data_IF_222269166587
#
_entry.id   IF_222269166587
#
_cell.length_a   1.000
_cell.length_b   1.000
_cell.length_c   1.000
_cell.angle_alpha   90.00
_cell.angle_beta   90.00
_cell.angle_gamma   90.00
#
_symmetry.space_group_name_H-M   'P 1'
#
loop_
_entity.id
_entity.type
_entity.pdbx_description
1 polymer ?
#
# COMPACT_ATOMS: atom_id res chain seq x y z
N UNK A 1 -66.44 -34.55 -3.12
CA UNK A 1 -66.05 -33.79 -3.66
C UNK A 1 -64.55 -32.67 -3.02
N UNK A 2 -64.15 -33.45 -2.26
CA UNK A 2 -62.92 -33.06 -1.15
C UNK A 2 -61.71 -32.22 -1.98
N UNK A 3 -61.24 -31.74 -2.97
CA UNK A 3 -60.43 -31.17 -3.38
C UNK A 3 -59.16 -30.90 -2.94
N UNK A 4 -58.72 -30.74 -2.30
CA UNK A 4 -57.12 -30.65 -2.21
C UNK A 4 -56.64 -29.75 -2.45
N UNK A 5 -57.03 -28.38 -1.38
CA UNK A 5 -56.87 -27.82 -0.71
C UNK A 5 -55.02 -27.56 -0.07
N UNK A 6 -54.49 -29.08 -0.32
CA UNK A 6 -53.32 -29.35 0.44
C UNK A 6 -52.23 -29.06 -0.85
N UNK A 7 -52.93 -28.11 -1.63
CA UNK A 7 -51.54 -27.85 -2.56
C UNK A 7 -50.60 -26.67 -2.32
N UNK A 8 -50.74 -25.82 -1.69
CA UNK A 8 -50.39 -24.83 -1.65
C UNK A 8 -49.85 -24.28 -0.16
N UNK A 9 -50.25 -25.04 0.52
CA UNK A 9 -48.93 -24.89 1.74
C UNK A 9 -47.70 -25.90 1.48
N UNK A 10 -47.63 -25.54 0.25
CA UNK A 10 -46.60 -25.17 -0.17
C UNK A 10 -45.77 -24.16 0.16
N UNK A 11 -46.21 -23.62 1.54
CA UNK A 11 -44.85 -23.81 2.21
C UNK A 11 -44.12 -22.70 1.44
N UNK A 12 -44.36 -21.66 1.22
CA UNK A 12 -43.52 -20.61 1.53
C UNK A 12 -42.28 -20.77 2.78
N UNK A 13 -42.10 -22.04 3.21
CA UNK A 13 -40.54 -22.22 3.41
C UNK A 13 -39.91 -21.31 3.06
N UNK A 14 -40.14 -20.13 2.81
CA UNK A 14 -38.78 -18.85 2.47
C UNK A 14 -37.95 -19.59 3.64
N UNK A 15 -37.46 -20.34 3.07
CA UNK A 15 -36.16 -20.78 4.16
C UNK A 15 -35.05 -19.22 3.61
N UNK A 16 -35.05 -18.42 5.16
CA UNK A 16 -34.49 -17.21 5.32
C UNK A 16 -32.75 -17.52 5.53
N UNK A 17 -32.56 -17.37 4.01
CA UNK A 17 -31.04 -17.03 3.62
C UNK A 17 -30.93 -15.82 4.29
N UNK A 18 -30.57 -16.04 6.03
CA UNK A 18 -29.95 -14.91 6.35
C UNK A 18 -28.60 -14.70 5.83
N UNK A 19 -28.80 -13.73 4.17
CA UNK A 19 -27.47 -13.28 3.62
C UNK A 19 -26.52 -13.34 5.06
N UNK A 20 -26.27 -14.43 5.47
CA UNK A 20 -25.02 -13.79 6.32
C UNK A 20 -24.08 -12.94 6.41
N UNK A 21 -24.23 -12.01 7.26
CA UNK A 21 -23.94 -10.58 6.84
C UNK A 21 -22.02 -10.85 6.80
N UNK A 22 -21.46 -10.84 6.23
CA UNK A 22 -19.62 -11.05 5.31
C UNK A 22 -19.18 -10.23 6.45
N UNK A 23 -19.09 -10.59 7.54
CA UNK A 23 -18.21 -10.15 9.14
C UNK A 23 -16.71 -10.62 8.37
N UNK A 24 -16.17 -9.57 7.95
CA UNK A 24 -14.44 -9.65 7.61
C UNK A 24 -14.57 -10.38 9.33
N UNK A 25 -14.18 -11.83 8.77
CA UNK A 25 -13.31 -12.85 10.12
C UNK A 25 -11.91 -11.91 10.33
N UNK A 26 -11.70 -12.18 11.50
CA UNK A 26 -10.32 -11.62 11.88
C UNK A 26 -9.55 -11.62 10.90
N UNK A 27 -8.37 -10.27 10.12
CA UNK A 27 -7.44 -11.13 9.39
C UNK A 27 -6.88 -11.96 9.60
N UNK A 28 -6.30 -13.06 9.20
CA UNK A 28 -5.55 -14.60 9.82
C UNK A 28 -3.99 -13.56 9.33
N UNK A 29 -3.40 -13.48 10.52
CA UNK A 29 -2.17 -12.95 10.29
C UNK A 29 -1.16 -14.58 10.31
N UNK A 30 -0.14 -14.90 9.12
CA UNK A 30 0.18 -15.92 9.32
C UNK A 30 1.45 -15.54 9.86
N UNK A 31 2.09 -14.28 9.68
CA UNK A 31 3.40 -13.89 10.29
C UNK A 31 3.68 -12.43 10.32
N UNK A 32 3.90 -12.05 11.64
CA UNK A 32 4.36 -11.41 12.27
C UNK A 32 5.57 -10.36 12.17
N UNK A 33 5.72 -9.09 11.62
CA UNK A 33 7.35 -9.07 11.83
C UNK A 33 7.28 -7.23 12.47
N UNK A 34 8.17 -7.72 13.52
CA UNK A 34 8.44 -6.13 14.44
C UNK A 34 9.49 -4.69 13.78
N UNK A 35 9.39 -4.27 14.72
CA UNK A 35 10.31 -3.39 14.17
C UNK A 35 11.76 -3.16 13.30
N UNK A 36 12.32 -4.63 14.35
CA UNK A 36 13.66 -5.13 14.07
C UNK A 36 13.68 -5.83 12.48
N UNK A 37 12.67 -6.09 12.00
CA UNK A 37 12.49 -7.52 11.11
C UNK A 37 11.74 -6.70 10.00
N UNK A 38 11.64 -5.21 9.25
CA UNK A 38 10.75 -4.36 8.72
C UNK A 38 11.57 -4.04 7.38
N UNK A 39 13.35 -4.33 6.72
CA UNK A 39 14.47 -3.41 6.48
C UNK A 39 13.86 -4.33 4.84
N UNK A 40 14.04 -5.48 4.95
CA UNK A 40 13.84 -6.48 3.46
C UNK A 40 12.30 -6.77 3.07
N UNK A 41 11.40 -6.29 3.43
CA UNK A 41 9.73 -6.75 3.30
C UNK A 41 9.92 -5.77 2.14
N UNK A 42 9.13 -6.28 1.34
CA UNK A 42 8.48 -5.48 -0.14
C UNK A 42 7.84 -7.16 -0.44
N UNK A 43 6.88 -6.64 -0.49
CA UNK A 43 5.04 -7.42 -0.73
C UNK A 43 4.77 -7.07 -1.70
N UNK A 44 5.02 -7.63 -2.83
CA UNK A 44 3.94 -7.50 -4.13
C UNK A 44 2.80 -6.84 -4.24
N UNK A 45 2.23 -5.73 -4.74
CA UNK A 45 0.99 -5.69 -4.71
C UNK A 45 0.44 -5.08 -6.30
N UNK A 46 -0.94 -5.73 -6.56
CA UNK A 46 -0.83 -5.12 -8.12
C UNK A 46 -1.10 -5.96 -9.07
N UNK A 47 -1.29 -6.09 -10.19
CA UNK A 47 -1.48 -7.33 -11.65
C UNK A 47 -0.34 -8.27 -11.23
N UNK A 48 -0.51 -8.91 -11.20
CA UNK A 48 0.37 -10.41 -12.20
C UNK A 48 0.83 -10.05 -13.89
N UNK A 49 2.02 -9.89 -13.93
CA UNK A 49 2.35 -9.65 -15.19
C UNK A 49 2.46 -8.34 -15.37
N UNK A 50 2.10 -7.48 -15.36
CA UNK A 50 2.16 -5.86 -15.84
C UNK A 50 3.24 -5.44 -15.27
N UNK A 51 4.40 -5.64 -14.40
CA UNK A 51 5.10 -5.22 -13.77
C UNK A 51 4.90 -5.08 -11.83
N UNK A 52 5.66 -4.62 -11.59
CA UNK A 52 5.93 -4.96 -9.56
C UNK A 52 5.72 -3.52 -9.21
N UNK A 53 5.01 -3.40 -8.15
CA UNK A 53 5.43 -2.66 -7.73
C UNK A 53 5.22 -2.98 -5.71
N UNK A 54 5.68 -2.65 -4.64
CA UNK A 54 6.16 -3.24 -3.60
C UNK A 54 5.34 -2.35 -2.13
N UNK A 55 4.55 -2.93 -1.06
CA UNK A 55 4.52 -2.25 -0.08
C UNK A 55 5.57 -2.79 0.75
N UNK A 56 6.24 -1.70 1.05
CA UNK A 56 7.32 -2.40 2.24
C UNK A 56 6.99 -2.66 3.38
N UNK A 57 8.08 -2.82 4.92
CA UNK A 57 7.72 -3.44 5.87
C UNK A 57 7.48 -1.75 6.52
N UNK A 58 7.63 -0.83 6.22
CA UNK A 58 7.16 -0.13 6.80
C UNK A 58 6.37 1.13 6.32
N UNK A 59 5.41 0.79 5.22
CA UNK A 59 4.00 1.31 4.57
C UNK A 59 4.26 2.31 3.38
N UNK A 60 5.77 2.53 2.78
CA UNK A 60 5.62 2.78 1.48
C UNK A 60 5.92 1.83 0.65
N UNK A 61 5.79 2.39 -1.15
CA UNK A 61 5.98 2.21 -2.28
C UNK A 61 7.18 1.71 -2.61
N UNK A 62 7.64 0.50 -2.83
CA UNK A 62 9.14 0.19 -3.36
C UNK A 62 9.39 -0.84 -4.22
N UNK A 63 10.34 -1.06 -4.63
CA UNK A 63 10.67 -1.86 -5.81
C UNK A 63 9.73 -1.81 -6.75
N UNK A 64 9.88 -0.66 -7.82
CA UNK A 64 9.17 -0.10 -8.56
C UNK A 64 9.32 -0.90 -10.29
N UNK A 65 8.79 -1.77 -10.43
CA UNK A 65 9.74 -2.82 -11.86
C UNK A 65 9.28 -2.44 -12.94
N UNK A 66 8.32 -1.97 -13.38
CA UNK A 66 8.03 -1.27 -13.97
C UNK A 66 8.38 -1.05 -15.44
N UNK A 67 7.93 -1.00 -16.81
CA UNK A 67 8.57 -1.41 -18.28
C UNK A 67 9.94 -2.39 -18.66
N UNK A 68 9.80 -3.60 -17.93
CA UNK A 68 10.49 -4.82 -17.62
C UNK A 68 12.08 -4.40 -17.21
N UNK A 69 11.86 -3.61 -16.08
CA UNK A 69 12.93 -3.09 -15.48
C UNK A 69 13.55 -3.58 -14.27
N UNK A 70 14.75 -4.72 -13.92
CA UNK A 70 14.47 -4.76 -12.40
C UNK A 70 14.91 -3.24 -12.05
N UNK A 71 14.24 -3.49 -10.76
CA UNK A 71 14.06 -1.59 -9.57
C UNK A 71 14.18 -2.27 -8.03
N UNK A 72 15.03 -3.02 -7.64
CA UNK A 72 14.91 -3.36 -6.71
C UNK A 72 15.61 -1.91 -5.63
N UNK A 73 15.38 -1.74 -4.10
CA UNK A 73 15.10 -0.68 -3.47
C UNK A 73 15.21 1.16 -4.58
N UNK A 74 15.13 1.03 -5.59
CA UNK A 74 14.72 1.91 -6.22
C UNK A 74 13.26 1.99 -7.30
N UNK A 75 13.03 3.28 -8.08
CA UNK A 75 11.69 3.40 -8.89
C UNK A 75 12.19 3.66 -9.96
N UNK A 76 11.99 2.72 -11.14
CA UNK A 76 12.32 2.72 -12.56
C UNK A 76 11.64 4.03 -13.68
N UNK A 77 10.32 4.17 -12.55
CA UNK A 77 9.56 5.50 -13.30
C UNK A 77 9.76 6.75 -12.44
N UNK A 78 10.40 6.62 -11.33
CA UNK A 78 10.56 7.90 -10.45
C UNK A 78 11.86 8.09 -9.89
N UNK A 79 13.09 7.96 -10.96
CA UNK A 79 14.29 8.28 -9.76
C UNK A 79 14.62 9.30 -9.17
N UNK A 80 15.51 8.88 -8.31
CA UNK A 80 15.99 10.02 -6.88
C UNK A 80 14.94 10.61 -6.04
N UNK A 81 14.77 11.64 -5.93
CA UNK A 81 14.14 11.94 -4.96
C UNK A 81 12.72 12.75 -5.34
N UNK A 82 12.45 11.92 -6.31
CA UNK A 82 11.02 12.15 -6.62
C UNK A 82 10.30 10.54 -6.54
N UNK A 83 10.35 10.28 -5.79
CA UNK A 83 9.69 8.78 -5.05
C UNK A 83 9.04 9.08 -4.21
N UNK A 84 7.55 8.32 -4.98
CA UNK A 84 6.11 8.28 -4.53
C UNK A 84 6.34 8.13 -2.99
N UNK A 85 5.10 8.69 -2.30
CA UNK A 85 4.98 9.44 -1.26
C UNK A 85 3.63 9.03 -0.64
N UNK A 86 3.31 8.84 0.40
CA UNK A 86 1.65 9.12 0.99
C UNK A 86 1.73 10.08 2.46
N UNK A 87 1.14 11.01 2.66
CA UNK A 87 1.33 11.89 3.98
C UNK A 87 0.01 12.24 4.88
N UNK A 88 -0.45 12.36 5.60
CA UNK A 88 -1.28 11.93 6.71
C UNK A 88 -1.43 13.75 7.47
N UNK A 89 -2.39 14.34 7.26
CA UNK A 89 -2.46 15.65 7.87
C UNK A 89 -3.80 15.34 8.66
N UNK A 90 -3.80 15.77 10.11
CA UNK A 90 -4.14 15.60 11.19
C UNK A 90 -4.38 16.94 11.67
N UNK A 91 -6.03 17.43 12.15
CA UNK A 91 -6.14 18.58 12.48
C UNK A 91 -7.19 18.48 13.30
N UNK A 92 -6.95 18.79 14.94
CA UNK A 92 -7.99 18.41 16.16
C UNK A 92 -8.05 19.68 16.25
N UNK A 93 -9.85 19.70 16.88
CA UNK A 93 -9.26 21.26 17.92
C UNK A 93 -9.10 21.95 18.46
N UNK A 94 -8.48 23.28 18.49
CA UNK A 94 -7.60 23.69 19.87
C UNK A 94 -6.01 23.56 19.55
N UNK A 95 -5.95 22.15 18.87
CA UNK A 95 -4.47 21.76 18.40
C UNK A 95 -3.63 22.65 17.19
N UNK A 96 -2.59 22.64 17.04
CA UNK A 96 -1.82 22.74 16.35
C UNK A 96 -1.69 21.73 14.45
N UNK A 97 -2.54 22.14 13.51
CA UNK A 97 -2.10 21.03 12.50
C UNK A 97 -0.50 20.25 12.32
N UNK A 98 -0.66 18.88 12.18
CA UNK A 98 0.23 18.12 12.28
C UNK A 98 0.12 17.33 10.64
N UNK A 99 1.22 17.35 9.99
CA UNK A 99 1.56 16.69 9.03
C UNK A 99 2.43 15.58 8.63
N UNK A 100 2.41 13.98 8.90
CA UNK A 100 3.45 13.04 8.72
C UNK A 100 3.15 12.22 7.57
N UNK A 101 4.42 11.44 7.10
CA UNK A 101 4.86 10.93 5.89
C UNK A 101 4.18 9.45 6.56
N UNK A 102 3.00 8.44 5.76
CA UNK A 102 2.01 7.51 6.05
C UNK A 102 3.57 6.60 5.74
N UNK A 103 4.70 6.28 6.46
CA UNK A 103 5.55 5.49 6.76
C UNK A 103 6.47 5.26 7.83
N UNK A 104 6.55 4.40 8.64
CA UNK A 104 7.63 4.39 9.68
C UNK A 104 9.33 4.48 9.82
N UNK A 105 9.95 4.81 10.47
CA UNK A 105 11.47 5.32 10.57
C UNK A 105 11.97 5.00 9.78
N UNK A 106 13.23 5.52 9.44
CA UNK A 106 14.73 5.38 8.07
C UNK A 106 15.35 4.19 9.11
N UNK A 107 16.01 3.39 8.50
CA UNK A 107 16.94 2.77 8.90
C UNK A 107 18.20 3.28 8.86
N UNK A 108 18.98 3.04 9.76
CA UNK A 108 20.44 3.73 9.35
C UNK A 108 21.46 2.90 7.81
N UNK A 109 20.42 1.27 7.91
CA UNK A 109 21.04 0.67 6.46
C UNK A 109 21.09 1.55 5.27
N UNK A 110 20.26 2.91 5.12
CA UNK A 110 19.22 3.64 4.20
C UNK A 110 20.21 4.58 3.62
N UNK A 111 21.04 4.56 4.66
CA UNK A 111 22.44 5.85 4.66
C UNK A 111 23.62 5.22 4.47
N UNK A 112 23.74 3.76 4.65
CA UNK A 112 25.38 3.35 4.28
C UNK A 112 25.77 3.28 3.01
N UNK A 113 26.64 4.14 2.81
CA UNK A 113 27.61 3.97 1.88
C UNK A 113 28.95 4.84 2.08
N UNK A 114 29.86 4.32 1.32
CA UNK A 114 31.24 5.16 1.74
C UNK A 114 31.09 6.50 1.78
N UNK A 115 30.66 6.79 0.84
CA UNK A 115 30.49 8.60 0.38
C UNK A 115 28.89 8.96 1.19
N UNK A 116 28.41 7.89 2.08
CA UNK A 116 26.92 8.50 2.52
C UNK A 116 26.07 8.50 0.86
N UNK A 117 24.65 7.84 1.12
CA UNK A 117 23.81 8.27 0.24
C UNK A 117 22.10 9.19 0.69
N UNK A 118 21.84 10.15 0.14
CA UNK A 118 20.64 10.69 0.52
C UNK A 118 19.07 9.76 0.36
N UNK A 119 18.76 9.57 1.42
CA UNK A 119 17.07 8.87 1.34
C UNK A 119 16.32 9.53 0.97
N UNK A 120 15.53 9.14 0.12
CA UNK A 120 14.32 9.43 -0.34
C UNK A 120 13.10 10.68 1.21
N UNK A 121 12.60 11.56 0.58
CA UNK A 121 12.16 12.41 1.86
C UNK A 121 12.78 11.87 3.36
N UNK A 122 13.78 12.48 3.55
CA UNK A 122 15.27 11.85 4.60
C UNK A 122 14.13 13.35 5.70
N UNK A 123 14.02 14.22 4.85
CA UNK A 123 13.69 15.43 6.19
C UNK A 123 12.06 15.46 6.42
N UNK A 124 11.42 14.80 6.01
CA UNK A 124 9.54 14.66 6.27
C UNK A 124 9.73 13.89 7.75
N UNK A 125 8.90 14.40 8.43
CA UNK A 125 8.35 13.82 9.79
C UNK A 125 7.86 12.30 9.34
N UNK A 126 7.88 11.17 10.33
CA UNK A 126 7.48 9.71 9.90
C UNK A 126 6.71 9.20 10.89
N UNK A 127 5.64 8.27 11.10
CA UNK A 127 5.64 7.29 12.54
C UNK A 127 7.35 6.92 12.95
N UNK A 128 7.06 7.38 14.34
CA UNK A 128 8.00 6.48 14.98
C UNK A 128 8.29 4.80 15.56
N UNK A 129 7.15 4.34 15.47
CA UNK A 129 6.79 2.50 15.16
C UNK A 129 6.14 2.30 13.93
N UNK A 130 6.51 1.28 13.06
CA UNK A 130 5.93 0.20 12.27
C UNK A 130 6.02 -1.09 12.69
N UNK A 131 4.97 -2.26 12.39
CA UNK A 131 5.39 -3.33 12.25
C UNK A 131 4.22 -3.59 10.84
N UNK A 132 4.67 -5.01 10.16
CA UNK A 132 4.18 -5.51 9.04
C UNK A 132 3.27 -7.06 9.82
N UNK A 133 1.94 -7.04 9.29
CA UNK A 133 1.66 -8.34 9.27
C UNK A 133 1.31 -9.01 8.23
N UNK A 134 1.70 -10.34 7.53
CA UNK A 134 1.60 -10.65 6.22
C UNK A 134 0.55 -12.28 6.76
N UNK A 135 0.07 -11.85 5.50
CA UNK A 135 -0.76 -13.46 4.91
C UNK A 135 -0.97 -13.23 3.52
N UNK A 136 0.10 -13.33 2.99
CA UNK A 136 -0.13 -13.82 1.28
C UNK A 136 -1.64 -14.09 0.79
N UNK A 137 -1.75 -13.49 -0.17
CA UNK A 137 -1.61 -12.27 -0.95
C UNK A 137 -1.82 -11.11 -0.40
N UNK A 138 -1.93 -10.54 1.28
CA UNK A 138 -2.46 -9.30 2.11
C UNK A 138 -0.94 -9.41 2.48
N UNK A 139 -1.40 -8.22 3.07
CA UNK A 139 -0.01 -7.44 3.60
C UNK A 139 -0.74 -5.87 4.31
N UNK A 140 -0.30 -5.87 5.50
CA UNK A 140 -0.36 -4.67 6.29
C UNK A 140 0.10 -4.20 6.96
N UNK A 141 1.03 -2.61 7.29
CA UNK A 141 1.62 -2.06 7.98
C UNK A 141 0.76 -1.13 9.11
N UNK A 142 1.05 -1.67 10.38
CA UNK A 142 0.58 -0.59 11.44
C UNK A 142 1.63 0.46 11.64
N UNK A 143 1.35 1.44 11.58
CA UNK A 143 1.76 2.72 12.53
C UNK A 143 1.28 3.63 13.53
N UNK A 144 2.34 3.68 14.59
CA UNK A 144 2.24 4.34 15.40
C UNK A 144 3.33 5.48 15.65
N UNK A 145 2.95 6.50 16.45
CA UNK A 145 3.33 7.28 17.08
C UNK A 145 2.98 8.08 18.64
N UNK A 146 3.51 7.95 19.61
CA UNK A 146 3.22 8.78 20.82
C UNK A 146 2.80 10.15 20.88
N UNK A 147 3.73 10.86 19.51
CA UNK A 147 3.28 12.32 19.37
C UNK A 147 1.92 12.60 18.85
N UNK A 148 1.51 11.63 17.79
CA UNK A 148 0.59 11.64 16.99
C UNK A 148 -1.05 11.07 17.58
N UNK A 149 -2.56 12.00 17.98
CA UNK A 149 -3.63 11.24 18.01
C UNK A 149 -4.38 10.25 17.27
N UNK A 150 -3.63 9.72 16.48
CA UNK A 150 -3.76 8.66 15.22
C UNK A 150 -3.15 7.75 15.14
N UNK A 151 -3.28 6.25 14.67
CA UNK A 151 -2.88 5.28 14.14
C UNK A 151 -3.24 4.96 12.91
N UNK A 152 -2.47 4.77 12.00
CA UNK A 152 -2.86 4.40 10.59
C UNK A 152 -2.42 2.71 10.54
N UNK A 153 -3.33 1.96 9.96
CA UNK A 153 -2.84 0.48 9.04
C UNK A 153 -3.15 0.73 7.62
N UNK A 154 -2.01 0.67 6.89
CA UNK A 154 -1.56 0.79 5.96
C UNK A 154 -2.05 -0.66 5.49
N UNK A 155 -2.66 -1.20 4.54
CA UNK A 155 -3.56 -2.52 3.98
C UNK A 155 -3.06 -2.69 2.34
N UNK A 156 -2.12 -3.82 1.83
CA UNK A 156 -2.25 -3.71 0.25
C UNK A 156 -2.48 -5.27 0.27
N UNK A 157 -2.65 -5.12 -1.17
CA UNK A 157 -2.50 -6.79 -1.76
C UNK A 157 -2.09 -6.93 -2.89
N UNK A 158 -1.98 -8.25 -3.31
CA UNK A 158 -1.83 -8.66 -4.66
C UNK A 158 -3.39 -9.11 -5.45
N UNK A 159 -3.93 -9.15 -6.48
CA UNK A 159 -5.24 -9.48 -6.93
C UNK A 159 -4.76 -10.67 -7.56
N UNK A 160 -4.02 -11.58 -6.87
CA UNK A 160 -4.47 -13.53 -7.52
C UNK A 160 -5.34 -13.98 -7.64
N UNK A 161 -5.94 -14.46 -8.42
CA UNK A 161 -7.18 -15.22 -8.50
C UNK A 161 -6.49 -16.70 -8.96
N UNK A 162 -6.88 -17.81 -8.14
CA UNK A 162 -6.33 -19.08 -9.01
C UNK A 162 -7.02 -19.04 -10.04
N UNK A 163 -6.50 -19.49 -11.11
CA UNK A 163 -7.26 -19.92 -12.64
C UNK A 163 -7.90 -18.68 -13.43
N UNK A 164 -7.81 -17.95 -12.55
CA UNK A 164 -8.21 -16.43 -13.47
C UNK A 164 -7.24 -15.13 -13.71
N UNK A 165 -6.48 -15.51 -15.13
CA UNK A 165 -5.69 -14.81 -15.83
C UNK A 165 -5.92 -13.46 -15.60
N UNK A 166 -7.01 -12.98 -16.31
CA UNK A 166 -7.60 -11.72 -16.58
C UNK A 166 -7.44 -11.03 -15.80
N UNK A 167 -8.33 -11.68 -14.81
CA UNK A 167 -9.08 -10.86 -13.01
C UNK A 167 -7.21 -10.27 -12.28
N UNK A 168 -6.58 -11.54 -12.22
CA UNK A 168 -5.57 -11.39 -11.57
C UNK A 168 -4.06 -10.39 -12.38
N UNK A 169 -4.52 -10.08 -13.57
CA UNK A 169 -3.60 -9.15 -14.53
C UNK A 169 -3.95 -7.87 -14.78
N UNK A 170 -4.87 -7.25 -13.66
CA UNK A 170 -5.54 -5.95 -13.87
C UNK A 170 -4.68 -5.08 -13.27
N UNK A 171 -3.90 -4.25 -14.07
CA UNK A 171 -2.35 -3.04 -14.06
C UNK A 171 -3.17 -2.08 -12.71
N UNK A 172 -3.41 -2.34 -11.84
CA UNK A 172 -3.61 -1.52 -10.63
C UNK A 172 -3.30 -1.99 -9.46
N UNK A 173 -2.32 -0.86 -8.68
CA UNK A 173 -2.25 -1.50 -7.08
C UNK A 173 -3.18 -0.74 -6.47
N UNK A 174 -3.87 -1.39 -5.26
CA UNK A 174 -4.53 -0.68 -4.76
C UNK A 174 -4.02 -0.65 -3.35
N UNK A 175 -4.19 0.89 -2.69
CA UNK A 175 -3.80 0.98 -0.86
C UNK A 175 -5.01 1.18 -0.22
N UNK A 176 -5.19 1.06 1.06
CA UNK A 176 -5.70 1.10 1.86
C UNK A 176 -5.15 1.80 2.86
N UNK A 177 -5.86 2.57 3.55
CA UNK A 177 -5.75 3.77 4.27
C UNK A 177 -6.63 3.43 5.70
N UNK A 178 -6.49 3.01 6.45
CA UNK A 178 -7.69 2.77 7.93
C UNK A 178 -7.11 3.98 8.81
N UNK A 179 -7.67 4.75 8.98
CA UNK A 179 -7.14 5.99 10.46
C UNK A 179 -7.85 5.65 11.60
N UNK A 180 -7.48 5.14 12.55
CA UNK A 180 -7.82 5.36 13.91
C UNK A 180 -7.92 6.51 14.78
N UNK A 181 -8.51 6.81 15.64
CA UNK A 181 -8.68 8.43 16.19
C UNK A 181 -8.39 8.03 17.54
N UNK A 182 -7.43 7.86 18.10
CA UNK A 182 -6.71 7.46 19.95
C UNK A 182 -7.43 8.60 20.65
N UNK A 183 -8.11 9.64 20.49
CA UNK A 183 -8.74 10.72 21.13
C UNK A 183 -10.37 10.34 21.34
N UNK A 184 -10.74 11.29 22.58
CA UNK A 184 -12.54 11.50 22.26
C UNK A 184 -13.00 12.13 21.59
N UNK A 185 -12.23 13.15 20.59
CA UNK A 185 -12.68 14.36 20.63
C UNK A 185 -12.31 14.02 18.77
N UNK A 186 -13.37 14.53 17.89
CA UNK A 186 -13.60 14.55 16.66
C UNK A 186 -12.08 15.13 15.84
N UNK A 187 -11.83 15.09 14.91
CA UNK A 187 -10.46 15.51 14.46
C UNK A 187 -10.79 15.57 12.42
N UNK A 188 -10.45 16.16 11.64
CA UNK A 188 -10.09 16.20 10.53
C UNK A 188 -8.76 16.00 10.28
N UNK A 189 -8.83 14.63 9.04
CA UNK A 189 -7.40 14.12 8.60
C UNK A 189 -7.93 13.76 7.00
N UNK A 190 -6.82 14.25 6.57
CA UNK A 190 -6.59 14.07 5.34
C UNK A 190 -5.34 13.27 4.62
N UNK A 191 -5.72 12.12 3.57
CA UNK A 191 -4.53 11.88 2.75
C UNK A 191 -4.40 12.06 1.69
N UNK A 192 -2.46 12.57 1.29
CA UNK A 192 -2.54 13.06 0.26
C UNK A 192 -1.58 12.20 -0.58
N UNK A 193 -1.39 11.71 -1.71
CA UNK A 193 -0.31 11.09 -2.12
C UNK A 193 0.34 11.60 -3.67
N UNK A 194 1.35 11.66 -3.43
CA UNK A 194 2.17 12.28 -4.57
C UNK A 194 3.37 11.16 -5.50
N UNK A 195 2.76 10.99 -6.73
CA UNK A 195 3.33 10.16 -7.69
C UNK A 195 3.83 11.46 -8.60
N UNK A 196 4.41 10.92 -9.82
CA UNK A 196 5.06 12.03 -10.20
C UNK A 196 4.28 11.12 -11.94
N UNK A 197 3.80 11.75 -12.90
CA UNK A 197 3.42 11.39 -13.75
C UNK A 197 4.07 10.16 -14.57
N UNK A 198 4.13 8.92 -14.81
CA UNK A 198 4.88 8.27 -15.70
C UNK A 198 4.40 7.96 -16.85
N UNK A 199 3.30 8.37 -17.11
CA UNK A 199 2.12 7.86 -18.29
C UNK A 199 2.42 8.21 -19.68
N UNK A 200 2.77 7.09 -20.35
CA UNK A 200 3.28 7.62 -21.71
C UNK A 200 5.08 7.56 -21.85
N UNK A 201 5.79 7.59 -20.83
CA UNK A 201 6.84 7.19 -21.13
C UNK A 201 7.23 5.90 -22.13
N UNK A 202 8.13 6.82 -23.05
CA UNK A 202 8.72 5.37 -23.80
C UNK A 202 10.04 4.78 -23.80
N UNK A 203 10.27 5.12 -22.45
CA UNK A 203 11.03 4.02 -22.16
C UNK A 203 13.22 4.26 -22.57
N UNK A 204 13.13 5.57 -22.76
CA UNK A 204 14.34 5.97 -23.00
C UNK A 204 15.25 6.33 -22.13
N UNK A 205 16.66 5.54 -22.85
CA UNK A 205 17.56 5.06 -21.56
C UNK A 205 18.25 6.14 -21.08
N UNK A 206 17.96 6.35 -19.88
CA UNK A 206 18.76 7.14 -18.44
C UNK A 206 19.99 6.34 -17.88
N UNK A 207 21.23 6.87 -17.77
CA UNK A 207 22.20 6.46 -17.48
C UNK A 207 22.53 6.31 -16.36
N UNK A 208 22.61 5.20 -15.28
CA UNK A 208 23.00 5.15 -13.85
C UNK A 208 24.32 5.42 -14.12
N UNK A 209 25.10 6.93 -13.19
CA UNK A 209 26.37 7.26 -13.01
C UNK A 209 27.25 5.94 -12.53
N UNK A 210 27.22 5.28 -12.03
CA UNK A 210 27.68 4.47 -11.55
C UNK A 210 27.33 2.70 -12.09
N UNK A 211 26.92 2.73 -12.49
CA UNK A 211 26.41 1.70 -13.29
C UNK A 211 27.04 1.30 -14.91
N UNK A 212 27.04 0.26 -15.84
CA UNK A 212 26.59 0.40 -17.10
C UNK A 212 25.40 0.39 -17.82
N UNK A 213 24.80 0.10 -16.93
CA UNK A 213 23.41 -0.22 -17.16
C UNK A 213 22.39 1.41 -17.44
N UNK A 214 21.42 1.39 -18.34
CA UNK A 214 20.83 2.56 -18.62
C UNK A 214 19.26 2.23 -18.26
N UNK A 215 18.58 2.99 -17.58
CA UNK A 215 17.13 3.06 -17.84
C UNK A 215 16.67 3.86 -18.78
N UNK A 216 15.58 3.53 -19.61
CA UNK A 216 15.23 4.20 -20.49
C UNK A 216 13.53 4.80 -20.15
N UNK A 217 13.96 6.14 -20.28
CA UNK A 217 12.76 7.01 -19.70
C UNK A 217 12.32 7.74 -20.71
N UNK A 218 11.02 7.61 -21.20
CA UNK A 218 10.36 8.59 -22.15
C UNK A 218 10.10 9.70 -21.69
N UNK A 219 9.86 10.42 -22.77
CA UNK A 219 8.80 12.19 -21.84
C UNK A 219 7.35 11.60 -22.32
N UNK A 220 6.70 12.16 -21.25
CA UNK A 220 5.72 12.13 -21.24
C UNK A 220 4.61 13.26 -21.92
N UNK A 221 4.29 12.75 -22.85
CA UNK A 221 3.51 13.62 -23.94
C UNK A 221 2.04 13.56 -23.12
N UNK A 222 1.87 14.48 -22.26
CA UNK A 222 0.63 15.06 -21.52
C UNK A 222 -0.14 15.92 -22.69
N UNK A 223 -0.93 15.72 -23.32
CA UNK A 223 -1.28 17.18 -23.87
C UNK A 223 -1.96 17.85 -22.79
#
# INVERSE_FOLDING_TARGET
MKRTLLLFLVLFIVIGLSAREWRPSAWPVLKHYDAAHLFQIALPIGGIGTGTVSLSGRGELCDWEIMNIPGKHYSTVTPGVNAPFFAIHVQSAGAAPTTTLLAGPLYPQEYDHYEGRPVNQHGFPRFSTATFDAAYPFGQVHLSDSGLPVKVTVKGFNPMIPGDAEASGLPVAVLSYEVTNETPQPMEVSVCGSLRNFIGQDGRKYRIPWTRHYITLGASTNP
#
